data_IF_195544091327
#
_entry.id   IF_195544091327
#
_cell.length_a   1.000
_cell.length_b   1.000
_cell.length_c   1.000
_cell.angle_alpha   90.00
_cell.angle_beta   90.00
_cell.angle_gamma   90.00
#
_symmetry.space_group_name_H-M   'P 1'
#
loop_
_entity.id
_entity.type
_entity.pdbx_description
1 polymer ?
#
# COMPACT_ATOMS: atom_id res chain seq x y z
N UNK A 1 10.89 -14.65 -5.75
CA UNK A 1 9.63 -14.51 -4.54
C UNK A 1 9.67 -12.92 -4.48
N UNK A 2 10.51 -12.28 -4.68
CA UNK A 2 10.47 -10.56 -4.56
C UNK A 2 10.30 -10.51 -5.70
N UNK A 3 10.35 -10.68 -7.26
CA UNK A 3 10.32 -10.25 -8.17
C UNK A 3 9.20 -10.58 -9.08
N UNK A 4 9.04 -11.74 -8.38
CA UNK A 4 6.89 -12.19 -8.58
C UNK A 4 6.13 -11.14 -7.89
N UNK A 5 6.93 -10.79 -6.94
CA UNK A 5 5.53 -9.60 -5.96
C UNK A 5 5.50 -8.86 -6.91
N UNK A 6 6.50 -8.32 -6.88
CA UNK A 6 6.89 -7.00 -7.27
C UNK A 6 6.31 -6.66 -8.74
N UNK A 7 6.47 -8.00 -9.99
CA UNK A 7 5.56 -8.14 -11.02
C UNK A 7 4.04 -8.21 -11.00
N UNK A 8 3.73 -8.93 -10.06
CA UNK A 8 2.15 -9.21 -9.83
C UNK A 8 1.55 -7.64 -8.73
N UNK A 9 1.88 -6.73 -8.54
CA UNK A 9 1.96 -5.87 -7.98
C UNK A 9 1.36 -4.92 -8.59
N UNK A 10 2.59 -5.13 -9.87
CA UNK A 10 2.32 -3.75 -11.41
C UNK A 10 1.57 -3.80 -12.29
N UNK A 11 1.06 -5.60 -12.68
CA UNK A 11 0.33 -5.87 -13.32
C UNK A 11 -1.51 -5.04 -12.60
N UNK A 12 -1.64 -5.69 -11.26
CA UNK A 12 -2.57 -5.22 -10.52
C UNK A 12 -3.05 -3.76 -10.68
N UNK A 13 -1.86 -2.41 -10.90
CA UNK A 13 -2.20 -1.28 -10.89
C UNK A 13 -2.66 -0.91 -12.25
N UNK A 14 -1.81 -1.55 -13.68
CA UNK A 14 -2.55 -1.41 -14.51
C UNK A 14 -3.46 -2.06 -14.83
N UNK A 15 -4.32 -3.12 -14.21
CA UNK A 15 -5.43 -3.39 -14.73
C UNK A 15 -6.71 -2.41 -13.95
N UNK A 16 -6.42 -2.04 -12.75
CA UNK A 16 -7.11 -0.97 -12.08
C UNK A 16 -7.32 0.15 -11.68
N UNK A 17 -6.37 0.89 -12.66
CA UNK A 17 -6.08 2.07 -12.66
C UNK A 17 -5.42 2.67 -11.40
N UNK A 18 -4.56 2.31 -10.62
CA UNK A 18 -4.41 2.94 -9.26
C UNK A 18 -2.92 3.89 -9.74
N UNK A 19 -2.65 4.08 -10.97
CA UNK A 19 -1.93 4.99 -11.33
C UNK A 19 -1.71 6.49 -11.71
N UNK A 20 -3.22 6.34 -11.44
CA UNK A 20 -4.46 7.30 -11.56
C UNK A 20 -4.69 8.28 -10.09
N UNK A 21 -4.25 7.27 -9.17
CA UNK A 21 -4.27 8.32 -7.79
C UNK A 21 -4.71 9.62 -6.98
N UNK A 22 -4.74 10.23 -7.97
CA UNK A 22 -4.44 11.91 -7.87
C UNK A 22 -5.41 12.38 -8.25
N UNK A 23 -6.36 12.76 -7.07
CA UNK A 23 -6.91 13.71 -7.30
C UNK A 23 -6.87 15.55 -7.02
N UNK A 24 -7.65 16.23 -7.86
CA UNK A 24 -7.51 17.35 -8.02
C UNK A 24 -8.78 17.90 -7.53
N UNK A 25 -9.05 17.84 -6.27
CA UNK A 25 -10.16 18.66 -5.46
C UNK A 25 -10.73 20.27 -5.85
N UNK A 26 -11.84 21.09 -5.57
CA UNK A 26 -11.58 22.27 -5.23
C UNK A 26 -11.01 22.78 -4.46
N UNK A 27 -10.92 24.26 -4.35
CA UNK A 27 -9.90 24.75 -3.71
C UNK A 27 -10.41 24.91 -2.00
N UNK A 28 -11.61 25.00 -1.99
CA UNK A 28 -12.88 24.83 -0.47
C UNK A 28 -12.36 23.51 0.19
N UNK A 29 -12.57 22.12 -0.40
CA UNK A 29 -12.35 20.77 -0.59
C UNK A 29 -11.24 20.75 0.00
N UNK A 30 -9.82 21.20 -0.50
CA UNK A 30 -8.63 20.87 -0.18
C UNK A 30 -8.35 21.61 0.98
N UNK A 31 -8.85 22.91 1.18
CA UNK A 31 -9.04 23.66 2.36
C UNK A 31 -9.74 22.91 3.48
N UNK A 32 -10.76 22.58 3.42
CA UNK A 32 -11.05 21.87 4.56
C UNK A 32 -10.26 20.34 4.67
N UNK A 33 -10.09 19.52 4.10
CA UNK A 33 -9.39 18.57 3.89
C UNK A 33 -8.18 18.68 5.07
N UNK A 34 -7.22 19.89 4.73
CA UNK A 34 -6.13 20.19 5.55
C UNK A 34 -6.35 20.35 7.22
N UNK A 35 -7.67 21.09 7.38
CA UNK A 35 -8.03 21.64 8.06
C UNK A 35 -8.52 20.20 9.11
N UNK A 36 -9.35 19.55 8.97
CA UNK A 36 -9.88 18.30 9.24
C UNK A 36 -7.75 17.65 9.67
N UNK A 37 -7.30 17.32 9.14
CA UNK A 37 -6.27 16.96 9.10
C UNK A 37 -5.56 17.43 10.00
N UNK A 38 -5.03 18.70 10.25
CA UNK A 38 -4.32 19.28 11.03
C UNK A 38 -5.37 19.73 12.64
N UNK A 39 -7.06 18.90 12.71
CA UNK A 39 -7.36 18.82 14.27
C UNK A 39 -7.11 17.52 14.36
N UNK A 40 -6.76 16.32 13.62
CA UNK A 40 -6.27 15.17 14.01
C UNK A 40 -5.26 14.77 14.03
N UNK A 41 -3.83 15.61 13.90
CA UNK A 41 -2.57 15.73 13.93
C UNK A 41 -1.90 17.46 14.17
N UNK A 42 -2.21 17.86 14.95
CA UNK A 42 -1.42 19.08 15.29
C UNK A 42 -0.06 19.65 15.27
N UNK A 43 0.48 18.62 15.39
CA UNK A 43 2.34 18.63 15.37
C UNK A 43 2.45 17.69 13.85
N UNK A 44 1.53 17.64 13.73
CA UNK A 44 2.02 16.64 12.15
C UNK A 44 1.60 14.84 11.89
N UNK A 45 1.55 14.44 11.30
CA UNK A 45 1.05 12.83 11.39
C UNK A 45 2.36 12.00 11.80
N UNK A 46 1.75 11.13 12.28
CA UNK A 46 3.36 10.63 12.78
C UNK A 46 3.80 9.68 12.07
N UNK A 47 5.27 9.05 12.36
CA UNK A 47 6.06 8.46 11.23
C UNK A 47 5.34 6.60 11.25
N UNK A 48 4.88 6.48 9.47
CA UNK A 48 4.61 5.62 9.28
C UNK A 48 3.14 5.39 8.96
N UNK A 49 2.53 6.66 9.56
CA UNK A 49 0.75 7.17 9.25
C UNK A 49 0.51 7.19 7.69
N UNK A 50 -0.30 6.79 7.09
CA UNK A 50 -0.32 6.95 6.29
C UNK A 50 -1.80 8.21 5.73
N UNK A 51 -1.48 9.13 5.31
CA UNK A 51 -2.20 9.97 5.04
C UNK A 51 -2.74 10.84 3.83
N UNK A 52 -3.65 11.82 3.20
CA UNK A 52 -3.77 11.99 2.06
C UNK A 52 -3.02 13.52 2.52
N UNK A 53 -2.54 14.22 1.61
CA UNK A 53 -2.03 15.25 1.24
C UNK A 53 -1.77 15.92 0.20
N UNK A 54 -1.88 17.61 0.15
CA UNK A 54 -2.23 18.20 -1.19
C UNK A 54 -1.19 18.70 -1.71
N UNK A 55 -0.80 18.46 -2.76
CA UNK A 55 0.33 19.35 -3.49
C UNK A 55 0.43 20.29 -3.06
N UNK A 56 2.24 21.44 -2.95
CA UNK A 56 1.94 22.28 -3.05
C UNK A 56 3.07 23.23 -3.90
N UNK A 57 3.83 22.12 -4.67
CA UNK A 57 5.00 22.41 -5.59
C UNK A 57 5.60 20.96 -6.21
N UNK A 58 6.12 21.26 -7.33
CA UNK A 58 6.16 19.72 -8.15
C UNK A 58 7.59 20.53 -9.02
N UNK A 59 8.36 19.86 -8.42
CA UNK A 59 10.21 19.59 -9.32
C UNK A 59 10.10 18.57 -10.06
N UNK A 60 10.70 19.15 -11.06
CA UNK A 60 11.49 18.11 -12.22
C UNK A 60 12.67 17.45 -11.68
N UNK A 61 13.16 16.25 -11.88
CA UNK A 61 14.62 15.69 -10.93
C UNK A 61 15.18 14.84 -12.42
N UNK A 62 16.59 14.41 -12.21
CA UNK A 62 16.94 13.68 -12.63
C UNK A 62 16.02 12.33 -12.98
N UNK A 63 16.21 11.66 -14.68
CA UNK A 63 15.23 9.78 -14.74
C UNK A 63 14.05 10.30 -15.11
N UNK A 64 13.48 11.58 -15.18
CA UNK A 64 12.05 12.18 -15.38
C UNK A 64 11.57 11.83 -13.63
N UNK A 65 12.20 11.44 -12.23
CA UNK A 65 12.18 11.69 -11.27
C UNK A 65 11.52 12.91 -11.02
N UNK A 66 11.74 13.64 -9.32
CA UNK A 66 11.48 15.16 -9.00
C UNK A 66 11.09 14.84 -7.75
N UNK A 67 10.69 16.11 -7.44
CA UNK A 67 10.15 16.12 -5.91
C UNK A 67 9.25 16.95 -6.11
N UNK A 68 7.85 16.48 -4.94
CA UNK A 68 6.80 17.34 -4.52
C UNK A 68 7.17 17.61 -2.84
N UNK A 69 6.88 18.96 -2.86
CA UNK A 69 6.33 19.79 -1.45
C UNK A 69 4.55 19.11 -1.07
N UNK A 70 4.30 18.29 -0.11
CA UNK A 70 3.02 18.17 0.04
C UNK A 70 2.57 18.54 1.56
N UNK A 71 1.93 19.24 1.53
CA UNK A 71 0.99 19.97 2.64
C UNK A 71 0.08 18.66 3.13
N UNK A 72 0.65 18.48 4.88
CA UNK A 72 -0.57 18.04 5.34
C UNK A 72 -0.98 18.37 6.87
N UNK A 73 -1.29 19.84 6.44
CA UNK A 73 -2.05 20.40 7.36
C UNK A 73 -1.25 21.31 8.46
N UNK A 74 -0.72 20.96 9.20
CA UNK A 74 0.18 21.05 9.96
C UNK A 74 1.70 21.28 10.19
N UNK A 75 2.01 20.17 9.05
CA UNK A 75 3.69 20.61 8.35
C UNK A 75 3.56 20.10 6.85
N UNK A 76 4.74 20.69 6.22
CA UNK A 76 4.69 20.35 4.95
C UNK A 76 5.90 19.07 4.63
N UNK A 77 5.26 18.21 4.27
CA UNK A 77 6.75 17.19 3.60
C UNK A 77 7.05 16.95 2.39
N UNK A 78 8.43 16.60 2.24
CA UNK A 78 8.93 16.41 0.96
C UNK A 78 8.87 15.01 0.43
N UNK A 79 8.19 14.63 -0.52
CA UNK A 79 7.89 13.63 -1.58
C UNK A 79 8.72 13.34 -2.61
N UNK A 80 9.90 12.49 -2.69
CA UNK A 80 10.23 11.86 -4.03
C UNK A 80 9.13 11.05 -4.68
N UNK A 81 9.78 11.85 -5.92
CA UNK A 81 8.53 11.34 -7.03
C UNK A 81 9.26 10.02 -7.68
N UNK A 82 8.67 9.11 -8.41
CA UNK A 82 9.04 8.21 -9.03
C UNK A 82 9.87 8.18 -10.12
N UNK A 83 10.92 7.60 -10.64
CA UNK A 83 11.94 7.90 -11.54
C UNK A 83 11.28 6.91 -12.52
N UNK A 84 12.19 6.96 -14.24
CA UNK A 84 11.63 5.97 -15.04
C UNK A 84 12.30 4.46 -14.35
N UNK A 85 10.68 3.60 -14.81
CA UNK A 85 11.35 2.13 -14.32
C UNK A 85 10.71 1.97 -13.04
N UNK A 86 10.46 2.98 -12.31
CA UNK A 86 9.59 2.80 -11.13
C UNK A 86 8.34 2.63 -11.20
N UNK A 87 7.86 1.50 -10.58
CA UNK A 87 6.18 0.56 -10.52
C UNK A 87 5.15 2.26 -10.95
N UNK A 88 5.37 3.79 -10.24
CA UNK A 88 4.15 4.53 -10.11
C UNK A 88 5.03 5.47 -11.86
N UNK A 89 6.20 4.80 -12.35
CA UNK A 89 6.82 5.79 -13.26
C UNK A 89 7.54 4.89 -14.57
N UNK A 90 6.35 3.90 -14.90
CA UNK A 90 7.41 2.82 -16.21
C UNK A 90 7.89 3.63 -17.12
N UNK A 91 6.90 4.48 -17.58
CA UNK A 91 6.98 5.15 -18.92
C UNK A 91 7.87 6.43 -18.75
N UNK A 92 8.72 6.66 -17.92
CA UNK A 92 9.21 7.74 -17.39
C UNK A 92 9.11 9.47 -17.92
N UNK A 93 7.94 9.55 -17.34
CA UNK A 93 7.03 10.78 -17.59
C UNK A 93 7.88 11.69 -16.55
N UNK A 94 8.16 12.94 -17.10
CA UNK A 94 8.32 13.80 -15.84
C UNK A 94 7.45 14.07 -14.89
N UNK A 95 8.12 14.47 -13.97
CA UNK A 95 7.41 14.89 -12.38
C UNK A 95 5.81 15.82 -12.89
N UNK A 96 6.15 16.83 -13.28
CA UNK A 96 5.53 17.78 -13.85
C UNK A 96 4.21 17.68 -14.56
N UNK A 97 4.47 17.01 -15.39
CA UNK A 97 3.47 16.03 -16.42
C UNK A 97 2.21 15.27 -15.83
N UNK A 98 2.83 14.56 -14.48
CA UNK A 98 1.96 13.42 -13.78
C UNK A 98 1.52 14.13 -12.61
N UNK A 99 2.08 15.23 -11.82
CA UNK A 99 1.32 15.76 -10.78
C UNK A 99 1.69 17.35 -10.71
N UNK A 100 0.23 18.34 -10.40
CA UNK A 100 0.23 19.30 -10.14
C UNK A 100 -0.10 19.79 -9.03
N UNK A 101 -0.05 21.16 -8.72
CA UNK A 101 -0.22 22.10 -7.17
C UNK A 101 -2.04 21.45 -7.23
N UNK A 102 -2.43 21.81 -6.15
CA UNK A 102 -3.63 21.16 -5.56
C UNK A 102 -4.02 19.90 -5.54
N UNK A 103 -3.49 18.95 -6.37
CA UNK A 103 -3.41 17.50 -6.43
C UNK A 103 -3.62 16.99 -4.77
N UNK A 104 -4.12 16.45 -4.44
CA UNK A 104 -4.35 15.02 -3.33
C UNK A 104 -3.58 13.89 -3.72
N UNK A 105 -2.65 13.34 -3.10
CA UNK A 105 -2.01 12.10 -3.05
C UNK A 105 -2.02 11.20 -1.90
N UNK A 106 -2.09 10.30 -2.44
CA UNK A 106 -2.18 9.55 -0.49
C UNK A 106 -0.25 9.33 -0.25
N UNK A 107 0.04 9.40 0.40
CA UNK A 107 1.75 9.49 1.29
C UNK A 107 1.37 8.80 2.39
N UNK A 108 2.48 8.03 2.64
CA UNK A 108 3.34 7.81 3.74
C UNK A 108 4.03 8.10 4.86
N UNK A 109 4.27 9.11 5.87
CA UNK A 109 5.34 9.68 6.68
C UNK A 109 6.31 8.47 7.03
N UNK A 110 7.16 8.99 5.83
CA UNK A 110 8.52 8.35 6.98
C UNK A 110 9.51 9.14 8.19
N UNK A 111 10.93 9.59 7.78
CA UNK A 111 11.77 10.14 9.03
C UNK A 111 11.54 11.24 8.92
N UNK A 112 11.39 12.02 9.89
CA UNK A 112 11.03 13.34 10.03
C UNK A 112 12.56 13.86 9.89
N UNK A 113 12.88 15.01 9.61
CA UNK A 113 14.08 15.88 9.36
C UNK A 113 14.12 17.44 9.39
N UNK A 114 14.89 17.83 9.32
CA UNK A 114 15.09 19.11 10.07
C UNK A 114 14.35 20.50 9.36
N UNK A 115 14.28 19.61 7.88
CA UNK A 115 13.30 20.30 7.00
C UNK A 115 11.29 19.87 6.43
N UNK A 116 11.29 18.61 7.82
CA UNK A 116 9.81 18.35 7.66
C UNK A 116 10.14 16.70 7.40
N UNK A 117 9.00 16.22 7.19
CA UNK A 117 9.03 14.83 7.11
C UNK A 117 9.55 14.20 5.42
N UNK A 118 10.18 13.27 5.83
CA UNK A 118 10.45 12.78 4.42
C UNK A 118 8.79 11.87 4.12
N UNK A 119 8.56 12.27 2.63
CA UNK A 119 7.53 11.14 2.79
C UNK A 119 7.27 10.21 1.38
N UNK A 120 6.60 9.05 1.52
CA UNK A 120 6.65 7.80 0.59
C UNK A 120 5.37 7.94 0.24
N UNK A 121 5.21 7.78 -1.57
CA UNK A 121 3.91 7.55 -2.28
C UNK A 121 3.32 6.17 -1.78
N UNK A 122 2.21 6.19 -1.50
CA UNK A 122 1.16 5.37 -0.94
C UNK A 122 0.12 4.97 -2.00
N UNK A 123 0.44 4.97 -3.05
CA UNK A 123 -0.58 5.05 -4.46
C UNK A 123 -1.18 3.93 -4.65
N UNK A 124 -1.05 2.63 -4.72
CA UNK A 124 -1.22 1.38 -4.93
C UNK A 124 -1.14 0.38 -3.81
N UNK A 125 -2.08 -1.03 -4.44
CA UNK A 125 -2.05 -1.89 -3.37
C UNK A 125 -0.40 -2.37 -3.02
N UNK A 126 -0.60 -3.32 -1.86
CA UNK A 126 0.51 -3.96 -1.29
C UNK A 126 0.12 -5.41 -1.01
N UNK A 127 0.94 -6.25 -0.96
CA UNK A 127 1.01 -7.50 -1.35
C UNK A 127 2.25 -8.55 -0.16
N UNK A 128 1.85 -9.39 0.10
CA UNK A 128 2.86 -10.02 0.83
C UNK A 128 3.27 -11.40 0.31
N UNK A 129 4.08 -12.12 0.22
CA UNK A 129 4.77 -13.87 -0.01
C UNK A 129 5.46 -14.63 1.05
N UNK A 130 4.72 -15.31 1.46
CA UNK A 130 5.76 -16.77 2.07
C UNK A 130 5.80 -17.47 0.99
N UNK A 131 7.24 -18.51 0.91
CA UNK A 131 7.36 -19.39 0.31
C UNK A 131 7.73 -20.41 1.40
N UNK A 132 7.20 -21.58 1.60
CA UNK A 132 7.38 -22.81 2.46
C UNK A 132 8.07 -23.86 1.47
N UNK A 133 8.98 -24.82 1.71
CA UNK A 133 9.14 -25.90 1.70
C UNK A 133 8.04 -26.75 2.65
N UNK A 134 7.24 -28.03 1.39
CA UNK A 134 6.35 -28.53 2.08
C UNK A 134 7.15 -29.64 3.13
N UNK A 135 8.18 -30.50 2.57
CA UNK A 135 8.70 -31.65 3.48
C UNK A 135 9.33 -30.89 4.75
N UNK A 136 10.77 -29.87 4.42
CA UNK A 136 11.47 -29.59 5.52
C UNK A 136 10.23 -28.74 6.66
N UNK A 137 9.62 -28.17 6.01
CA UNK A 137 8.34 -26.78 6.87
C UNK A 137 9.17 -25.36 6.70
N UNK A 138 10.57 -25.55 6.01
CA UNK A 138 11.52 -24.13 6.40
C UNK A 138 10.47 -23.00 5.53
N UNK A 139 11.14 -21.73 6.12
CA UNK A 139 10.34 -20.82 5.27
C UNK A 139 11.41 -20.13 3.68
N UNK A 140 11.34 -20.49 3.14
CA UNK A 140 12.53 -20.12 1.99
C UNK A 140 12.39 -18.17 1.54
N UNK A 141 11.00 -18.09 1.41
CA UNK A 141 11.21 -16.54 1.15
C UNK A 141 9.99 -16.26 2.07
N UNK A 142 10.48 -14.42 2.92
CA UNK A 142 9.23 -14.09 2.80
C UNK A 142 9.27 -12.75 2.90
N UNK A 143 8.90 -11.89 1.96
CA UNK A 143 8.56 -10.47 1.37
C UNK A 143 7.14 -9.92 1.56
N UNK A 144 7.58 -8.91 2.68
CA UNK A 144 6.09 -8.57 3.32
C UNK A 144 5.37 -6.85 2.72
N UNK A 145 6.39 -6.39 1.81
CA UNK A 145 5.56 -5.55 1.05
C UNK A 145 6.51 -5.52 -0.32
N UNK A 146 5.98 -4.15 -1.22
CA UNK A 146 6.50 -3.43 -2.31
C UNK A 146 7.97 -2.62 -1.67
N UNK A 147 8.80 -3.20 -2.53
CA UNK A 147 10.12 -1.97 -1.93
C UNK A 147 10.66 -1.79 -0.33
N UNK A 148 10.81 -3.45 -0.08
CA UNK A 148 11.40 -3.22 1.47
C UNK A 148 12.03 -2.18 1.77
N UNK A 149 12.05 -1.12 2.75
CA UNK A 149 12.91 -0.25 3.29
C UNK A 149 12.95 -0.72 4.25
N UNK A 150 14.19 -0.80 5.34
CA UNK A 150 14.54 -0.99 6.58
C UNK A 150 13.32 0.03 7.34
N UNK A 151 12.65 -0.78 8.55
CA UNK A 151 11.42 -0.25 9.21
C UNK A 151 10.16 -0.54 8.55
N UNK A 152 10.09 -0.41 7.03
CA UNK A 152 8.68 -1.20 6.57
C UNK A 152 7.98 -1.53 7.54
N UNK A 153 6.46 -1.87 7.15
CA UNK A 153 5.60 -2.38 7.72
C UNK A 153 5.58 -3.85 7.10
N UNK A 154 6.50 -4.74 7.60
CA UNK A 154 6.19 -6.42 7.21
C UNK A 154 4.55 -6.75 7.25
N UNK A 155 4.29 -7.78 6.27
CA UNK A 155 2.37 -7.48 6.47
C UNK A 155 2.83 -9.06 6.75
N UNK A 156 4.00 -9.66 6.58
CA UNK A 156 3.40 -11.45 6.72
C UNK A 156 2.94 -11.51 8.66
N UNK A 157 4.29 -10.75 8.92
CA UNK A 157 4.26 -10.98 10.18
C UNK A 157 3.27 -9.66 11.36
N UNK A 158 2.95 -8.58 10.52
CA UNK A 158 2.01 -7.18 11.34
C UNK A 158 0.82 -6.94 10.93
N UNK A 159 0.48 -7.38 9.27
CA UNK A 159 -0.63 -7.42 9.37
C UNK A 159 -2.02 -8.63 9.87
N UNK A 160 -2.95 -8.01 10.24
CA UNK A 160 -4.20 -8.52 11.05
C UNK A 160 -5.08 -8.28 10.34
N UNK A 161 -5.53 -9.75 9.85
CA UNK A 161 -6.30 -9.57 8.35
C UNK A 161 -7.12 -11.34 8.97
N UNK A 162 -8.31 -10.58 8.54
CA UNK A 162 -9.45 -11.95 8.41
C UNK A 162 -9.07 -12.82 7.75
N UNK A 163 -9.16 -14.42 8.38
CA UNK A 163 -8.85 -15.31 7.40
C UNK A 163 -9.19 -15.61 6.30
N UNK A 164 -11.10 -16.00 6.38
CA UNK A 164 -11.68 -15.78 5.11
C UNK A 164 -11.72 -17.36 5.15
N UNK A 165 -11.74 -17.56 3.41
CA UNK A 165 -11.96 -19.14 3.32
C UNK A 165 -10.41 -19.69 3.43
N UNK A 166 -9.68 -18.76 3.66
CA UNK A 166 -8.32 -19.96 3.63
C UNK A 166 -8.31 -20.70 4.99
N UNK A 167 -8.87 -20.22 5.98
CA UNK A 167 -9.14 -21.22 7.08
C UNK A 167 -10.26 -22.56 6.68
N UNK A 168 -10.47 -22.94 5.83
CA UNK A 168 -10.98 -24.32 5.16
C UNK A 168 -10.44 -24.97 5.17
N UNK A 169 -9.31 -25.41 5.00
CA UNK A 169 -8.53 -26.56 4.73
C UNK A 169 -8.30 -26.94 5.86
N UNK A 170 -8.47 -26.19 7.18
CA UNK A 170 -8.33 -26.68 8.68
C UNK A 170 -9.35 -27.42 8.80
N UNK A 171 -10.52 -26.80 8.20
CA UNK A 171 -11.87 -27.46 8.34
C UNK A 171 -12.12 -28.72 7.97
N UNK A 172 -11.54 -28.91 6.86
CA UNK A 172 -11.37 -29.67 6.06
C UNK A 172 -10.62 -31.33 6.63
N UNK A 173 -9.34 -30.86 6.94
CA UNK A 173 -8.26 -31.21 7.57
C UNK A 173 -9.11 -31.80 9.15
N UNK A 174 -9.56 -31.29 9.67
CA UNK A 174 -10.41 -31.48 10.91
C UNK A 174 -11.11 -32.82 10.57
N UNK A 175 -12.21 -32.22 9.83
CA UNK A 175 -13.52 -33.55 9.51
C UNK A 175 -13.14 -34.80 8.62
N UNK A 176 -11.53 -34.93 7.74
CA UNK A 176 -11.07 -36.40 7.69
C UNK A 176 -10.66 -36.93 9.07
N UNK A 177 -9.57 -35.99 9.70
CA UNK A 177 -9.48 -36.53 10.78
C UNK A 177 -10.54 -37.24 11.41
N UNK A 178 -11.49 -36.54 11.43
CA UNK A 178 -12.99 -37.75 12.21
C UNK A 178 -13.06 -38.99 11.54
N UNK A 179 -12.82 -39.06 10.40
CA UNK A 179 -12.82 -40.39 9.82
C UNK A 179 -14.33 -40.34 9.48
N UNK A 180 -15.31 -39.72 9.86
CA UNK A 180 -16.62 -39.61 9.50
C UNK A 180 -17.26 -39.07 8.23
N UNK A 181 -16.02 -38.24 7.75
CA UNK A 181 -15.88 -37.72 6.35
C UNK A 181 -14.53 -38.04 5.27
N UNK A 182 -14.88 -37.93 3.70
CA UNK A 182 -14.10 -38.24 3.20
C UNK A 182 -14.38 -37.21 2.40
N UNK A 183 -13.18 -37.27 1.22
CA UNK A 183 -13.39 -36.01 -0.10
C UNK A 183 -14.74 -36.23 -0.91
N UNK A 184 -14.85 -37.18 -1.25
CA UNK A 184 -16.44 -37.85 -1.40
C UNK A 184 -17.34 -37.61 -0.40
N UNK A 185 -17.70 -37.36 0.68
CA UNK A 185 -18.99 -37.05 1.31
C UNK A 185 -19.97 -35.91 0.26
N UNK A 186 -20.78 -36.23 0.72
CA UNK A 186 -22.04 -35.37 -0.06
C UNK A 186 -22.65 -34.32 1.37
N UNK A 187 -22.57 -33.01 1.53
CA UNK A 187 -22.65 -32.32 2.51
C UNK A 187 -24.44 -31.28 2.02
N UNK A 188 -25.21 -31.49 2.59
CA UNK A 188 -26.49 -30.48 2.45
C UNK A 188 -26.30 -28.85 3.25
N UNK A 189 -25.84 -27.89 1.90
CA UNK A 189 -26.16 -26.59 1.75
C UNK A 189 -27.36 -26.18 2.10
N UNK A 190 -28.15 -26.60 2.67
CA UNK A 190 -29.91 -25.75 2.71
C UNK A 190 -30.01 -25.05 3.92
N UNK A 191 -30.59 -23.87 3.99
CA UNK A 191 -30.70 -23.06 4.98
C UNK A 191 -31.47 -23.72 6.59
N UNK A 192 -30.54 -24.15 7.55
CA UNK A 192 -30.99 -24.35 8.59
C UNK A 192 -31.83 -23.40 9.48
N UNK A 193 -33.02 -23.70 9.62
CA UNK A 193 -33.61 -22.93 10.56
C UNK A 193 -33.60 -23.28 12.13
N UNK A 194 -33.00 -22.75 12.85
CA UNK A 194 -32.92 -23.19 14.44
C UNK A 194 -33.57 -22.12 15.53
#
# INVERSE_FOLDING_TARGET
ARLALEQGLVRIDERNGYRKGVRNPSASDRKKHLEELKKEFPSGPPMGRVVEGVVTKVLDGEKNGGWAMVDLGAVVGNLPLPQVGDRYNPKGIAATQRYSEGDVVKVRVGRIGKEGPMLVLDAGPQGAVVVMDPETRQVMAMIGGYGYLRGSFNRVLRAKRQPGSAFKPFVFATAFESRRYTAASVLNDSPQVY
#
